data_IF_765761610652
#
_entry.id   IF_765761610652
#
_cell.length_a   1.000
_cell.length_b   1.000
_cell.length_c   1.000
_cell.angle_alpha   90.00
_cell.angle_beta   90.00
_cell.angle_gamma   90.00
#
_symmetry.space_group_name_H-M   'P 1'
#
loop_
_entity.id
_entity.type
_entity.pdbx_description
1 polymer ?
#
# COMPACT_ATOMS: atom_id res chain seq x y z
N UNK A 1 -13.48 35.67 -12.04
CA UNK A 1 -13.15 33.94 -12.07
C UNK A 1 -12.94 33.57 -13.37
N UNK A 2 -11.41 33.23 -14.39
CA UNK A 2 -11.31 33.46 -15.40
C UNK A 2 -12.31 32.52 -16.52
N UNK A 3 -12.51 33.73 -17.80
CA UNK A 3 -13.57 32.72 -18.65
C UNK A 3 -12.61 32.27 -19.73
N UNK A 4 -12.61 31.30 -20.53
CA UNK A 4 -12.33 30.22 -21.31
C UNK A 4 -13.38 29.68 -22.31
N UNK A 5 -12.37 29.37 -23.83
CA UNK A 5 -13.85 29.21 -24.67
C UNK A 5 -13.93 27.64 -24.93
N UNK A 6 -14.96 27.34 -24.85
CA UNK A 6 -15.37 25.97 -25.10
C UNK A 6 -13.92 25.05 -25.69
N UNK A 7 -13.86 23.86 -25.57
CA UNK A 7 -12.78 23.28 -26.29
C UNK A 7 -13.39 22.26 -27.27
N UNK A 8 -14.52 22.13 -27.53
CA UNK A 8 -15.66 21.55 -28.92
C UNK A 8 -15.11 21.97 -29.82
N UNK A 9 -14.75 21.40 -30.74
CA UNK A 9 -14.50 21.56 -31.82
C UNK A 9 -15.45 22.27 -32.64
N UNK A 10 -15.42 23.28 -33.20
CA UNK A 10 -16.19 24.45 -34.31
C UNK A 10 -17.18 24.93 -32.72
N UNK A 11 -17.04 24.86 -31.76
CA UNK A 11 -17.44 25.81 -30.72
C UNK A 11 -16.92 27.53 -30.20
N UNK A 12 -17.81 28.70 -30.61
CA UNK A 12 -17.20 29.65 -29.89
C UNK A 12 -17.84 30.38 -28.31
N UNK A 13 -18.92 29.26 -27.72
CA UNK A 13 -19.44 29.68 -26.47
C UNK A 13 -17.83 30.29 -25.53
N UNK A 14 -18.36 31.03 -24.65
CA UNK A 14 -17.19 31.06 -23.58
C UNK A 14 -17.92 30.65 -22.29
N UNK A 15 -17.27 30.06 -21.47
CA UNK A 15 -17.64 29.53 -20.02
C UNK A 15 -17.28 30.15 -18.69
N UNK A 16 -17.11 30.17 -18.11
CA UNK A 16 -16.44 30.70 -16.76
C UNK A 16 -16.12 29.48 -16.01
N UNK A 17 -15.06 29.43 -15.55
CA UNK A 17 -14.43 28.13 -14.91
C UNK A 17 -13.73 28.66 -13.80
N UNK A 18 -13.13 27.76 -12.72
CA UNK A 18 -13.17 28.18 -11.32
C UNK A 18 -11.25 28.52 -10.92
N UNK A 19 -11.19 29.15 -10.48
CA UNK A 19 -9.13 29.15 -10.57
C UNK A 19 -8.69 27.62 -10.12
N UNK A 20 -7.99 27.45 -11.08
CA UNK A 20 -7.32 26.34 -10.76
C UNK A 20 -8.03 25.08 -11.45
N UNK A 21 -9.02 25.78 -12.29
CA UNK A 21 -9.61 24.48 -13.17
C UNK A 21 -8.46 24.19 -14.40
N UNK A 22 -8.20 22.73 -14.44
CA UNK A 22 -6.69 22.11 -15.26
C UNK A 22 -7.32 21.43 -16.28
N UNK A 23 -8.96 20.99 -16.29
CA UNK A 23 -9.26 20.42 -17.68
C UNK A 23 -9.73 21.40 -18.61
N UNK A 24 -10.55 20.59 -19.52
CA UNK A 24 -10.54 21.14 -20.88
C UNK A 24 -12.10 21.55 -20.68
N UNK A 25 -12.47 22.95 -20.32
CA UNK A 25 -14.09 23.79 -20.51
C UNK A 25 -14.53 23.25 -21.41
N UNK A 26 -16.35 23.10 -21.22
CA UNK A 26 -16.67 22.81 -21.67
C UNK A 26 -18.42 23.37 -21.70
N UNK A 27 -19.02 23.76 -22.95
CA UNK A 27 -19.92 25.19 -22.39
C UNK A 27 -21.32 23.55 -22.21
N UNK A 28 -22.51 24.61 -21.72
CA UNK A 28 -23.79 23.74 -21.50
C UNK A 28 -24.14 22.14 -22.37
N UNK A 29 -23.68 22.85 -23.63
CA UNK A 29 -24.62 21.63 -24.54
C UNK A 29 -23.13 20.75 -24.80
N UNK A 30 -22.24 20.98 -24.43
CA UNK A 30 -21.27 20.65 -24.82
C UNK A 30 -20.55 19.54 -23.77
N UNK A 31 -21.43 19.81 -22.30
CA UNK A 31 -20.95 19.28 -21.21
C UNK A 31 -20.88 17.41 -21.61
N UNK A 32 -19.75 16.71 -21.19
CA UNK A 32 -19.93 15.43 -20.87
C UNK A 32 -20.91 15.07 -19.86
N UNK A 33 -22.21 14.42 -20.28
CA UNK A 33 -22.68 13.69 -19.20
C UNK A 33 -21.67 12.79 -18.81
N UNK A 34 -20.88 13.44 -17.44
CA UNK A 34 -20.36 12.12 -16.68
C UNK A 34 -21.61 11.49 -16.06
N UNK A 35 -22.05 9.95 -16.65
CA UNK A 35 -22.43 9.57 -15.77
C UNK A 35 -21.48 8.81 -14.57
N UNK A 36 -22.11 8.79 -13.10
CA UNK A 36 -21.17 8.54 -12.32
C UNK A 36 -20.79 6.93 -12.50
N UNK A 37 -19.12 7.02 -12.71
CA UNK A 37 -18.89 5.66 -12.86
C UNK A 37 -19.14 4.52 -11.88
N UNK A 38 -20.05 3.66 -11.63
CA UNK A 38 -19.98 3.04 -10.36
C UNK A 38 -18.65 3.19 -9.39
N UNK A 39 -19.21 3.41 -8.19
CA UNK A 39 -17.78 3.19 -7.61
C UNK A 39 -17.61 1.32 -7.82
N UNK A 40 -16.37 1.22 -8.38
CA UNK A 40 -15.80 -0.18 -8.63
C UNK A 40 -15.83 -1.00 -7.00
N UNK A 41 -16.63 -1.27 -6.49
CA UNK A 41 -16.50 -1.90 -5.43
C UNK A 41 -15.10 -2.75 -5.87
N UNK A 42 -13.73 -2.68 -4.87
CA UNK A 42 -13.28 -3.36 -5.08
C UNK A 42 -13.32 -4.61 -4.36
N UNK A 43 -14.13 -5.80 -5.27
CA UNK A 43 -13.61 -6.84 -5.26
C UNK A 43 -12.43 -7.16 -4.38
N UNK A 44 -12.67 -7.94 -3.11
CA UNK A 44 -11.58 -8.63 -2.52
C UNK A 44 -11.01 -9.30 -3.51
N UNK A 45 -10.64 -8.93 -3.94
CA UNK A 45 -9.63 -9.71 -4.90
C UNK A 45 -8.80 -10.59 -3.96
N UNK A 46 -8.63 -11.96 -3.88
CA UNK A 46 -7.99 -12.99 -3.45
C UNK A 46 -6.68 -12.17 -3.29
N UNK A 47 -5.79 -11.64 -2.66
CA UNK A 47 -5.02 -10.73 -2.93
C UNK A 47 -3.56 -12.20 -2.76
N UNK A 48 -3.52 -12.62 -3.43
CA UNK A 48 -1.88 -13.63 -4.10
C UNK A 48 -1.09 -12.92 -2.81
N UNK A 49 -0.75 -13.35 -1.98
CA UNK A 49 0.37 -12.41 -1.33
C UNK A 49 2.34 -11.33 -1.75
N UNK A 50 2.04 -12.02 -3.03
CA UNK A 50 3.03 -11.60 -4.07
C UNK A 50 2.52 -10.43 -4.83
N UNK A 51 1.01 -9.69 -4.53
CA UNK A 51 0.61 -8.61 -5.45
C UNK A 51 0.16 -7.09 -4.07
N UNK A 52 0.40 -8.20 -3.11
CA UNK A 52 -0.08 -6.95 -1.54
C UNK A 52 1.00 -5.75 -1.99
N UNK A 53 2.07 -5.79 -1.81
CA UNK A 53 2.64 -4.80 -2.12
C UNK A 53 2.69 -3.71 -3.50
N UNK A 54 2.20 -4.30 -3.69
CA UNK A 54 1.98 -3.12 -5.17
C UNK A 54 -0.18 -2.47 -5.18
N UNK A 55 -0.35 -3.29 -4.54
CA UNK A 55 -2.07 -2.68 -3.64
C UNK A 55 -1.89 -0.99 -3.96
N UNK A 56 -2.94 -0.59 -4.51
CA UNK A 56 -3.30 0.63 -4.00
C UNK A 56 -3.31 1.18 -2.41
N UNK A 57 -4.50 0.19 -1.62
CA UNK A 57 -4.38 -0.09 -0.24
C UNK A 57 -2.85 0.25 0.91
N UNK A 58 -2.17 -0.95 0.44
CA UNK A 58 -1.01 -1.05 0.60
C UNK A 58 0.52 0.55 0.62
N UNK A 59 -0.17 0.66 -0.52
CA UNK A 59 1.06 1.91 -1.07
C UNK A 59 0.39 3.32 0.07
N UNK A 60 -1.01 3.26 0.41
CA UNK A 60 -1.45 4.72 1.04
C UNK A 60 -1.20 4.22 2.14
N UNK A 61 -1.21 3.00 2.53
CA UNK A 61 -0.96 2.70 4.03
C UNK A 61 0.60 2.84 4.67
N UNK A 62 1.30 2.34 3.33
CA UNK A 62 2.83 2.27 3.79
C UNK A 62 3.00 4.46 3.95
N UNK A 63 2.74 4.45 3.08
CA UNK A 63 3.05 6.22 3.31
C UNK A 63 2.27 6.82 4.57
N UNK A 64 1.22 7.03 5.14
CA UNK A 64 1.14 7.38 6.33
C UNK A 64 1.86 6.74 7.37
N UNK A 65 2.05 5.18 7.48
CA UNK A 65 3.25 4.95 8.38
C UNK A 65 4.29 5.35 8.73
N UNK A 66 4.80 5.58 7.47
CA UNK A 66 6.13 6.24 7.05
C UNK A 66 6.35 7.46 8.05
N UNK A 67 5.14 8.51 7.43
CA UNK A 67 5.60 9.79 7.74
C UNK A 67 5.32 10.03 9.37
N UNK A 68 4.78 9.21 9.81
CA UNK A 68 4.68 8.95 11.40
C UNK A 68 5.55 8.03 12.56
N UNK A 69 6.29 7.48 11.66
CA UNK A 69 7.57 6.63 12.03
C UNK A 69 8.53 6.50 10.88
N UNK A 70 9.09 7.98 11.17
CA UNK A 70 10.54 8.24 10.22
C UNK A 70 11.47 7.11 11.00
N UNK A 71 11.63 6.51 11.69
CA UNK A 71 13.00 6.17 12.65
C UNK A 71 12.43 4.43 12.94
N UNK A 72 13.83 4.12 12.54
CA UNK A 72 14.02 2.22 12.19
C UNK A 72 13.99 1.84 14.11
N UNK A 73 12.41 1.23 14.29
CA UNK A 73 11.65 0.91 15.64
C UNK A 73 13.08 -0.11 16.35
N UNK A 74 13.91 -0.81 15.83
CA UNK A 74 15.03 -2.06 16.31
C UNK A 74 15.93 -1.33 17.02
N UNK A 75 16.44 0.02 15.89
CA UNK A 75 17.63 0.71 16.03
C UNK A 75 17.03 1.74 17.72
N UNK A 76 15.88 2.45 17.32
CA UNK A 76 14.81 3.54 18.40
C UNK A 76 14.99 2.69 19.79
N UNK A 77 14.77 0.99 19.63
CA UNK A 77 14.68 0.79 21.30
C UNK A 77 16.49 0.13 21.98
N UNK A 78 17.61 0.38 20.85
CA UNK A 78 18.54 0.95 21.85
C UNK A 78 19.05 2.07 21.54
N UNK A 79 18.23 3.15 21.53
CA UNK A 79 18.45 4.67 21.35
C UNK A 79 19.49 4.83 20.86
N UNK A 80 19.41 4.25 19.47
CA UNK A 80 20.04 4.65 18.20
C UNK A 80 19.46 5.44 17.38
N UNK A 81 19.38 6.50 16.57
CA UNK A 81 18.29 6.89 15.84
C UNK A 81 19.22 6.15 13.91
N UNK A 82 18.31 6.18 13.67
CA UNK A 82 18.61 5.46 12.59
C UNK A 82 17.30 5.56 11.72
N UNK A 83 17.12 6.06 10.48
CA UNK A 83 15.96 6.39 9.67
C UNK A 83 15.45 5.42 9.07
N UNK A 84 14.25 4.75 9.05
CA UNK A 84 13.25 3.82 8.50
C UNK A 84 13.64 3.52 7.02
N UNK A 85 13.72 2.48 6.73
CA UNK A 85 13.93 2.46 5.06
C UNK A 85 12.93 1.23 4.26
N UNK A 86 12.27 0.31 5.39
CA UNK A 86 11.46 -0.66 4.54
C UNK A 86 10.75 -0.57 5.85
N UNK A 87 9.42 -0.53 5.22
CA UNK A 87 8.11 -0.85 6.18
C UNK A 87 7.77 -2.75 5.90
N UNK A 88 7.61 -3.24 7.11
CA UNK A 88 7.34 -4.59 7.37
C UNK A 88 6.75 -5.40 8.12
N UNK A 89 6.28 -5.90 8.42
CA UNK A 89 5.40 -7.22 9.44
C UNK A 89 5.71 -7.39 10.28
N UNK A 90 5.63 -7.19 11.69
CA UNK A 90 5.89 -7.79 12.99
C UNK A 90 5.77 -9.37 12.87
N UNK A 91 4.57 -9.33 12.34
CA UNK A 91 3.93 -10.67 12.15
C UNK A 91 3.94 -11.24 10.81
N UNK A 92 4.85 -12.12 10.10
CA UNK A 92 4.72 -12.36 8.91
C UNK A 92 3.51 -13.08 8.26
N UNK A 93 2.94 -12.22 7.23
CA UNK A 93 1.74 -12.88 6.93
C UNK A 93 1.22 -14.27 6.45
N UNK A 94 2.84 -14.94 5.85
CA UNK A 94 2.94 -16.24 5.66
C UNK A 94 2.39 -17.29 7.23
N UNK A 95 2.49 -16.29 8.09
CA UNK A 95 2.19 -16.80 10.05
C UNK A 95 1.04 -16.16 10.07
N UNK A 96 -0.12 -15.77 9.56
CA UNK A 96 -1.38 -15.37 9.90
C UNK A 96 -1.19 -13.98 10.08
N UNK A 97 -0.01 -12.79 10.23
CA UNK A 97 -0.01 -11.69 10.43
C UNK A 97 -0.97 -10.82 9.93
N UNK A 98 -1.68 -9.85 10.12
CA UNK A 98 -1.97 -9.07 9.91
C UNK A 98 -2.20 -8.08 8.60
N UNK A 99 -2.48 -7.64 7.27
CA UNK A 99 -1.85 -6.92 6.35
C UNK A 99 -1.74 -5.79 6.28
N UNK A 100 -3.35 -5.15 6.53
CA UNK A 100 -3.26 -3.81 6.41
C UNK A 100 -3.60 -3.08 7.80
N UNK A 101 -3.29 -4.06 9.18
CA UNK A 101 -3.09 -3.46 10.69
C UNK A 101 -1.98 -2.52 10.87
N UNK A 102 -1.82 -1.44 11.10
CA UNK A 102 -1.03 -0.50 11.66
C UNK A 102 -0.29 -1.22 12.95
N UNK A 103 -0.54 -1.76 13.60
CA UNK A 103 -0.18 -2.24 14.59
C UNK A 103 0.88 -3.65 14.45
N UNK A 104 0.35 -3.99 13.31
CA UNK A 104 1.55 -5.11 12.28
C UNK A 104 2.57 -4.70 11.88
N UNK A 105 2.62 -3.66 11.36
CA UNK A 105 3.59 -3.21 10.76
C UNK A 105 5.16 -2.16 11.98
N UNK A 106 6.05 -2.45 11.49
CA UNK A 106 6.98 -1.61 11.65
C UNK A 106 8.42 -1.20 10.45
N UNK A 107 8.77 0.08 10.89
CA UNK A 107 9.84 0.56 9.89
C UNK A 107 11.19 0.24 10.55
N UNK A 108 11.88 -0.65 9.89
CA UNK A 108 13.50 -0.83 9.84
C UNK A 108 14.12 -0.39 9.03
N UNK A 109 15.30 0.37 9.05
CA UNK A 109 16.72 -0.07 8.22
C UNK A 109 16.97 -1.29 7.65
N UNK A 110 17.98 -1.03 6.78
CA UNK A 110 18.05 -1.93 5.90
C UNK A 110 18.62 -3.33 6.74
N UNK A 111 19.67 -2.96 7.90
CA UNK A 111 20.67 -4.15 8.21
C UNK A 111 19.45 -4.83 9.51
N UNK A 112 18.13 -4.18 9.78
CA UNK A 112 17.51 -4.31 10.91
C UNK A 112 16.78 -5.47 10.21
N UNK A 113 16.17 -4.93 9.25
CA UNK A 113 15.47 -5.94 7.90
C UNK A 113 15.92 -6.94 7.48
N UNK A 114 17.22 -7.26 7.56
CA UNK A 114 17.86 -8.25 7.06
C UNK A 114 18.20 -9.38 8.02
N UNK A 115 18.72 -8.76 9.17
CA UNK A 115 18.61 -9.42 10.44
C UNK A 115 17.16 -10.79 10.79
N UNK A 116 16.13 -9.46 10.60
CA UNK A 116 14.59 -9.91 11.05
C UNK A 116 14.76 -11.47 10.14
N UNK A 117 14.63 -11.16 8.63
CA UNK A 117 14.20 -11.87 7.51
C UNK A 117 15.41 -13.44 7.74
N UNK A 118 16.73 -12.96 8.27
CA UNK A 118 17.37 -14.41 8.40
C UNK A 118 17.27 -15.04 9.61
N UNK A 119 16.28 -14.26 10.76
CA UNK A 119 15.77 -15.57 11.76
C UNK A 119 14.67 -16.24 11.39
N UNK A 120 14.01 -15.03 10.92
CA UNK A 120 12.89 -15.99 10.32
C UNK A 120 12.79 -17.03 9.75
N UNK A 121 13.66 -17.02 8.41
CA UNK A 121 14.36 -18.42 7.53
C UNK A 121 14.64 -19.53 8.72
N UNK A 122 15.34 -18.88 9.49
CA UNK A 122 16.15 -20.30 10.49
C UNK A 122 14.49 -20.52 11.18
N UNK A 123 13.91 -19.86 11.81
CA UNK A 123 12.81 -20.50 12.28
C UNK A 123 11.81 -21.37 11.47
N UNK A 124 11.13 -21.12 10.52
CA UNK A 124 10.68 -21.51 9.30
C UNK A 124 11.21 -23.22 8.91
N UNK A 125 12.76 -22.84 9.02
CA UNK A 125 13.55 -24.22 8.28
C UNK A 125 13.43 -25.34 9.75
N UNK A 126 13.57 -24.89 11.03
CA UNK A 126 13.33 -25.88 11.90
C UNK A 126 12.16 -26.17 11.98
N UNK A 127 10.51 -25.09 11.84
CA UNK A 127 9.76 -25.84 12.05
C UNK A 127 9.38 -26.97 10.97
N UNK A 128 9.66 -27.06 9.85
CA UNK A 128 9.72 -27.86 8.45
C UNK A 128 10.39 -29.30 9.06
N UNK A 129 11.69 -28.92 9.76
CA UNK A 129 12.16 -30.36 10.13
C UNK A 129 11.90 -30.89 11.02
N UNK A 130 10.89 -30.21 12.24
CA UNK A 130 9.76 -31.09 13.32
C UNK A 130 8.68 -31.53 12.48
N UNK A 131 7.78 -30.83 11.90
CA UNK A 131 6.60 -31.51 10.90
C UNK A 131 7.03 -32.90 9.65
N UNK A 132 8.47 -33.04 9.56
CA UNK A 132 8.48 -34.15 9.03
C UNK A 132 8.74 -35.73 9.44
N UNK A 133 9.11 -35.68 10.97
CA UNK A 133 9.08 -36.90 12.04
C UNK A 133 7.55 -37.36 11.98
N UNK A 134 7.05 -37.67 11.00
CA UNK A 134 5.53 -37.87 10.67
C UNK A 134 5.52 -39.33 11.01
N UNK A 135 4.83 -40.13 11.95
CA UNK A 135 4.01 -41.03 11.72
C UNK A 135 4.54 -42.32 11.52
N UNK A 136 5.49 -43.13 12.88
CA UNK A 136 5.88 -44.33 12.57
C UNK A 136 4.08 -45.04 13.14
N UNK A 137 3.58 -45.59 12.10
CA UNK A 137 2.26 -46.15 12.61
C UNK A 137 2.98 -47.61 12.96
N UNK A 138 2.59 -48.22 14.52
CA UNK A 138 3.15 -48.81 15.08
C UNK A 138 2.49 -50.61 14.48
N UNK A 139 2.71 -51.16 14.09
CA UNK A 139 1.97 -52.78 14.02
C UNK A 139 1.18 -53.32 15.51
#
# INVERSE_FOLDING_TARGET
MPRRQCTYSGCTEIVTVPVGFRDSPRCAKHARIVEPTPKREYAHHHIDGKNIYQSYQWRKLRLGFVAQNPLCLHCEQYGIITAGYIVDHIVEIEDGGAIFDVNNLQHLCKSCHNAKTAREKIKRGKKKSLNGFGSISDF
#
